data_IF_692654050901
#
_entry.id   IF_692654050901
#
_cell.length_a   1.000
_cell.length_b   1.000
_cell.length_c   1.000
_cell.angle_alpha   90.00
_cell.angle_beta   90.00
_cell.angle_gamma   90.00
#
_symmetry.space_group_name_H-M   'P 1'
#
loop_
_entity.id
_entity.type
_entity.pdbx_description
1 polymer ?
#
# COMPACT_ATOMS: atom_id res chain seq x y z
N UNK A 1 -13.55 -30.95 -15.95
CA UNK A 1 -14.79 -29.94 -15.38
C UNK A 1 -14.06 -29.20 -14.00
N UNK A 2 -12.66 -29.60 -13.84
CA UNK A 2 -12.31 -28.88 -12.71
C UNK A 2 -11.42 -27.24 -13.10
N UNK A 3 -11.11 -27.40 -14.34
CA UNK A 3 -10.04 -25.83 -14.81
C UNK A 3 -11.32 -25.14 -15.14
N UNK A 4 -12.90 -25.17 -15.54
CA UNK A 4 -13.45 -23.93 -15.35
C UNK A 4 -13.90 -23.55 -14.25
N UNK A 5 -14.16 -24.42 -13.23
CA UNK A 5 -14.47 -23.75 -11.98
C UNK A 5 -13.41 -22.72 -11.47
N UNK A 6 -12.26 -22.73 -11.44
CA UNK A 6 -10.79 -22.24 -10.77
C UNK A 6 -10.90 -20.93 -11.98
N UNK A 7 -11.04 -20.98 -13.46
CA UNK A 7 -11.21 -19.33 -13.88
C UNK A 7 -12.07 -18.77 -13.40
N UNK A 8 -13.13 -19.59 -13.22
CA UNK A 8 -14.74 -18.34 -12.90
C UNK A 8 -14.05 -17.93 -10.73
N UNK A 9 -13.64 -18.47 -10.49
CA UNK A 9 -13.27 -18.36 -9.04
C UNK A 9 -12.14 -17.49 -8.62
N UNK A 10 -11.34 -17.26 -9.68
CA UNK A 10 -10.11 -16.60 -9.98
C UNK A 10 -10.74 -15.18 -10.37
N UNK A 11 -11.58 -15.12 -11.68
CA UNK A 11 -12.12 -13.87 -12.08
C UNK A 11 -12.86 -13.38 -11.20
N UNK A 12 -13.64 -13.52 -10.46
CA UNK A 12 -14.68 -13.34 -9.26
C UNK A 12 -14.16 -12.88 -8.16
N UNK A 13 -12.77 -13.02 -7.48
CA UNK A 13 -11.79 -13.15 -6.20
C UNK A 13 -11.22 -11.66 -7.15
N UNK A 14 -10.30 -11.70 -8.88
CA UNK A 14 -9.81 -10.53 -9.08
C UNK A 14 -10.93 -9.73 -9.18
N UNK A 15 -11.64 -9.44 -9.76
CA UNK A 15 -13.19 -8.43 -9.95
C UNK A 15 -13.09 -7.78 -8.41
N UNK A 16 -13.35 -8.02 -7.52
CA UNK A 16 -13.47 -8.05 -5.78
C UNK A 16 -12.27 -7.51 -4.97
N UNK A 17 -11.40 -7.80 -6.00
CA UNK A 17 -9.84 -7.48 -5.29
C UNK A 17 -9.20 -5.99 -6.31
N UNK A 18 -9.65 -6.05 -7.17
CA UNK A 18 -9.66 -5.44 -8.04
C UNK A 18 -10.14 -3.41 -7.52
N UNK A 19 -11.69 -4.44 -7.61
CA UNK A 19 -12.60 -3.26 -7.18
C UNK A 19 -12.56 -2.17 -6.09
N UNK A 20 -11.92 -3.37 -5.04
CA UNK A 20 -11.45 -2.89 -3.73
C UNK A 20 -10.49 -2.00 -3.78
N UNK A 21 -8.98 -2.08 -4.27
CA UNK A 21 -8.16 -1.55 -4.48
C UNK A 21 -8.47 -0.68 -5.45
N UNK A 22 -9.58 -0.46 -6.40
CA UNK A 22 -9.30 1.12 -7.25
C UNK A 22 -10.51 1.83 -6.35
N UNK A 23 -11.29 1.04 -6.04
CA UNK A 23 -12.52 2.12 -5.76
C UNK A 23 -11.51 3.58 -4.48
N UNK A 24 -10.67 3.06 -3.89
CA UNK A 24 -9.80 4.27 -2.84
C UNK A 24 -9.28 5.21 -3.51
N UNK A 25 -8.90 4.68 -5.38
CA UNK A 25 -8.38 5.43 -6.14
C UNK A 25 -9.31 6.41 -6.76
N UNK A 26 -10.41 6.10 -7.12
CA UNK A 26 -11.61 6.61 -7.83
C UNK A 26 -11.89 7.75 -6.41
N UNK A 27 -12.57 7.91 -5.57
CA UNK A 27 -12.60 8.28 -4.39
C UNK A 27 -11.33 9.74 -4.25
N UNK A 28 -10.27 9.41 -4.33
CA UNK A 28 -8.97 10.64 -4.69
C UNK A 28 -9.29 11.53 -5.74
N UNK A 29 -9.77 10.61 -6.88
CA UNK A 29 -9.57 10.92 -7.96
C UNK A 29 -11.23 12.88 -8.00
N UNK A 30 -11.92 12.28 -7.05
CA UNK A 30 -12.73 13.24 -6.72
C UNK A 30 -12.67 14.11 -5.88
N UNK A 31 -11.52 13.49 -4.74
CA UNK A 31 -11.52 14.39 -3.71
C UNK A 31 -10.37 15.70 -3.35
N UNK A 32 -9.46 14.98 -4.32
CA UNK A 32 -7.87 15.47 -4.10
C UNK A 32 -8.10 16.77 -4.98
N UNK A 33 -9.14 17.08 -6.31
CA UNK A 33 -9.37 18.39 -6.65
C UNK A 33 -9.81 19.29 -6.08
N UNK A 34 -11.07 18.86 -5.17
CA UNK A 34 -11.66 19.83 -4.00
C UNK A 34 -10.45 19.93 -2.96
N UNK A 35 -9.82 19.36 -2.64
CA UNK A 35 -9.19 19.36 -1.12
C UNK A 35 -7.95 20.57 -2.15
N UNK A 36 -7.03 20.48 -3.09
CA UNK A 36 -6.49 21.85 -3.80
C UNK A 36 -7.22 22.96 -3.77
N UNK A 37 -8.33 22.93 -4.55
CA UNK A 37 -9.11 23.96 -4.75
C UNK A 37 -9.27 25.10 -3.22
N UNK A 38 -9.60 23.67 -2.00
CA UNK A 38 -9.50 24.81 -1.39
C UNK A 38 -8.61 25.30 0.07
N UNK A 39 -7.66 24.50 -0.14
CA UNK A 39 -6.09 24.53 0.64
C UNK A 39 -5.17 25.37 -0.24
N UNK A 40 -4.78 24.82 -1.34
CA UNK A 40 -4.22 25.00 -1.89
C UNK A 40 -3.12 24.24 -2.31
N UNK A 41 -1.90 24.11 -2.77
CA UNK A 41 -0.79 23.07 -3.08
C UNK A 41 0.24 23.00 -1.66
N UNK A 42 0.51 24.33 -1.21
CA UNK A 42 1.47 24.31 0.14
C UNK A 42 0.73 23.40 1.08
N UNK A 43 -0.63 23.44 1.77
CA UNK A 43 -1.58 23.15 2.89
C UNK A 43 -1.88 21.88 2.24
N UNK A 44 -1.91 21.45 1.26
CA UNK A 44 -1.92 20.15 0.89
C UNK A 44 -0.74 19.25 1.02
N UNK A 45 0.35 19.75 1.07
CA UNK A 45 1.93 19.47 0.87
C UNK A 45 2.17 19.23 1.92
N UNK A 46 1.40 19.79 3.39
CA UNK A 46 2.05 19.39 4.62
C UNK A 46 0.98 18.42 4.95
N UNK A 47 -0.38 18.12 4.64
CA UNK A 47 -1.22 17.01 4.71
C UNK A 47 -0.91 15.44 4.13
N UNK A 48 -0.92 15.83 2.96
CA UNK A 48 0.06 14.77 2.58
C UNK A 48 1.57 14.21 3.03
N UNK A 49 2.28 14.96 3.58
CA UNK A 49 3.72 14.63 4.21
C UNK A 49 3.38 13.96 5.39
N UNK A 50 2.04 14.60 6.30
CA UNK A 50 2.03 13.89 7.30
C UNK A 50 1.34 12.49 7.83
N UNK A 51 0.41 12.35 6.10
CA UNK A 51 -0.48 11.00 5.67
C UNK A 51 0.59 9.99 5.49
N UNK A 52 1.95 10.55 5.06
CA UNK A 52 2.84 9.38 4.47
C UNK A 52 3.50 8.66 5.55
N UNK A 53 4.17 9.56 6.55
CA UNK A 53 4.45 9.47 7.74
C UNK A 53 3.94 8.66 8.04
N UNK A 54 2.18 9.06 8.67
CA UNK A 54 1.36 8.04 9.57
C UNK A 54 1.39 6.54 8.75
N UNK A 55 1.02 6.67 7.87
CA UNK A 55 0.48 5.62 6.95
C UNK A 55 2.16 4.59 6.91
N UNK A 56 3.63 4.71 6.75
CA UNK A 56 4.40 4.53 6.89
C UNK A 56 4.59 4.02 8.47
N UNK A 57 3.99 4.53 9.53
CA UNK A 57 3.91 3.96 11.33
C UNK A 57 3.07 3.08 11.36
N UNK A 58 1.63 2.74 10.16
CA UNK A 58 0.96 1.79 10.14
C UNK A 58 1.71 0.71 9.58
N UNK A 59 1.82 0.94 8.42
CA UNK A 59 2.85 0.02 7.94
C UNK A 59 3.67 -1.07 8.71
N UNK A 60 4.50 -0.20 9.48
CA UNK A 60 5.21 -0.74 10.48
C UNK A 60 4.63 -1.65 11.72
N UNK A 61 3.60 -1.29 12.08
CA UNK A 61 2.94 -1.98 12.91
C UNK A 61 1.71 -3.10 12.81
N UNK A 62 1.40 -2.85 11.25
CA UNK A 62 1.02 -4.20 10.91
C UNK A 62 2.03 -5.75 10.72
N UNK A 63 3.38 -5.33 11.13
CA UNK A 63 4.53 -6.10 11.41
C UNK A 63 4.44 -7.14 10.27
N UNK A 64 4.37 -8.60 10.38
CA UNK A 64 4.51 -9.55 9.55
C UNK A 64 2.93 -10.10 9.85
N UNK A 65 1.68 -9.18 10.04
CA UNK A 65 0.30 -9.81 10.10
C UNK A 65 0.00 -10.40 8.81
N UNK A 66 0.36 -9.69 8.14
CA UNK A 66 -0.32 -9.61 6.67
C UNK A 66 0.33 -10.69 5.92
N UNK A 67 1.42 -11.46 6.22
CA UNK A 67 1.84 -12.87 5.75
C UNK A 67 1.22 -13.97 6.93
N UNK A 68 1.19 -13.67 8.34
CA UNK A 68 0.53 -14.67 9.06
C UNK A 68 -1.08 -14.64 9.40
N UNK A 69 -1.72 -13.94 9.42
CA UNK A 69 -3.30 -13.99 9.15
C UNK A 69 -3.33 -15.09 8.33
N UNK A 70 -3.52 -14.98 6.70
CA UNK A 70 -3.47 -16.24 5.87
C UNK A 70 -3.12 -17.16 6.24
N UNK A 71 -1.86 -17.51 6.93
CA UNK A 71 -1.42 -19.12 7.13
C UNK A 71 -2.55 -19.74 7.80
N UNK A 72 -2.96 -18.96 8.90
CA UNK A 72 -3.96 -19.32 9.75
C UNK A 72 -5.70 -19.50 8.97
N UNK A 73 -5.73 -18.77 8.23
CA UNK A 73 -7.10 -19.28 7.67
C UNK A 73 -8.01 -20.22 7.91
N UNK A 74 -7.10 -21.30 7.65
CA UNK A 74 -8.28 -22.64 8.19
C UNK A 74 -8.38 -22.65 9.38
N UNK A 75 -7.35 -22.43 9.98
CA UNK A 75 -7.57 -22.88 11.61
C UNK A 75 -8.90 -21.49 12.27
N UNK A 76 -9.06 -20.16 11.47
CA UNK A 76 -9.31 -19.00 12.01
C UNK A 76 -10.93 -19.93 11.07
N UNK A 77 -11.28 -19.94 10.05
CA UNK A 77 -12.55 -20.42 9.75
C UNK A 77 -13.39 -21.29 10.64
N UNK A 78 -12.73 -22.28 11.12
CA UNK A 78 -13.05 -23.41 11.88
C UNK A 78 -13.52 -23.40 13.56
N UNK A 79 -12.90 -22.91 13.92
CA UNK A 79 -12.17 -22.75 15.30
C UNK A 79 -12.55 -21.67 16.24
N UNK A 80 -13.69 -21.03 16.94
CA UNK A 80 -13.27 -19.87 17.57
C UNK A 80 -12.52 -19.15 18.10
N UNK A 81 -12.14 -20.20 19.24
CA UNK A 81 -11.01 -19.84 20.21
C UNK A 81 -9.94 -19.59 19.55
N UNK A 82 -9.87 -20.48 18.41
CA UNK A 82 -8.41 -19.83 17.89
C UNK A 82 -8.78 -18.86 16.84
N UNK A 83 -9.70 -18.44 16.46
CA UNK A 83 -9.98 -16.89 15.91
C UNK A 83 -10.06 -15.89 16.62
N UNK A 84 -9.97 -16.15 18.37
CA UNK A 84 -10.38 -15.20 19.35
C UNK A 84 -9.09 -14.88 19.90
N UNK A 85 -7.83 -15.92 19.90
CA UNK A 85 -6.26 -15.71 20.36
C UNK A 85 -6.14 -14.76 18.88
N UNK A 86 -6.00 -15.20 17.68
CA UNK A 86 -5.50 -14.88 16.58
C UNK A 86 -5.60 -13.07 16.13
N UNK A 87 -7.05 -13.16 16.48
CA UNK A 87 -7.83 -11.57 17.15
C UNK A 87 -6.83 -10.64 17.62
N UNK A 88 -6.77 -11.18 19.21
CA UNK A 88 -6.25 -10.86 20.40
C UNK A 88 -4.70 -10.58 19.81
N UNK A 89 -3.75 -11.55 19.50
CA UNK A 89 -2.47 -11.39 19.14
C UNK A 89 -2.29 -10.21 18.15
N UNK A 90 -3.33 -10.02 17.07
CA UNK A 90 -3.06 -8.81 16.16
C UNK A 90 -3.30 -7.68 16.40
N UNK A 91 -4.19 -7.51 17.43
CA UNK A 91 -4.47 -5.95 18.18
C UNK A 91 -3.88 -5.77 19.22
N UNK A 92 -3.01 -6.72 19.85
CA UNK A 92 -1.95 -6.34 21.05
C UNK A 92 -0.65 -6.05 20.28
N UNK A 93 -0.22 -6.99 18.75
CA UNK A 93 0.99 -6.46 17.90
C UNK A 93 0.63 -4.89 17.42
N UNK A 94 -0.45 -4.43 17.29
CA UNK A 94 -0.38 -3.46 16.04
C UNK A 94 -0.28 -2.50 17.82
N UNK A 95 -1.28 -2.42 18.84
CA UNK A 95 -1.46 -1.77 19.57
C UNK A 95 0.04 -1.27 20.25
N UNK A 96 0.68 -2.01 20.33
CA UNK A 96 2.10 -1.88 21.32
C UNK A 96 3.01 -1.03 20.90
N UNK A 97 3.12 -1.59 18.81
CA UNK A 97 4.05 -1.05 18.10
C UNK A 97 3.54 0.51 17.34
N UNK A 98 2.11 0.55 17.77
CA UNK A 98 1.66 2.01 17.60
C UNK A 98 1.71 2.90 18.36
N UNK A 99 1.90 2.26 19.89
CA UNK A 99 1.91 3.07 20.77
C UNK A 99 3.40 3.59 20.66
N UNK A 100 4.70 3.02 20.82
CA UNK A 100 5.76 3.04 20.76
C UNK A 100 6.09 4.36 19.77
N UNK A 101 5.60 4.05 18.36
CA UNK A 101 5.73 4.56 16.98
C UNK A 101 5.14 5.94 17.42
N UNK A 102 3.85 6.15 17.91
CA UNK A 102 3.63 7.56 18.21
C UNK A 102 4.50 8.01 18.77
N UNK A 103 4.81 7.86 20.32
CA UNK A 103 5.38 8.31 21.49
C UNK A 103 6.85 8.93 20.62
N UNK A 104 7.88 8.02 19.90
CA UNK A 104 8.57 8.71 19.27
C UNK A 104 9.19 9.20 18.28
N UNK A 105 7.60 9.20 17.42
CA UNK A 105 7.15 10.15 16.35
C UNK A 105 6.74 11.47 17.02
N UNK A 106 6.23 11.66 18.01
CA UNK A 106 5.07 12.54 18.93
C UNK A 106 6.44 13.76 19.30
N UNK A 107 7.98 13.35 20.03
CA UNK A 107 9.05 13.91 20.14
C UNK A 107 9.85 14.04 19.22
N UNK A 108 9.90 12.97 18.31
CA UNK A 108 10.30 13.81 16.86
C UNK A 108 9.84 15.09 16.27
N UNK A 109 8.49 15.14 16.10
CA UNK A 109 7.84 16.24 15.66
C UNK A 109 7.89 17.65 16.17
N UNK A 110 7.31 16.89 17.56
CA UNK A 110 7.84 18.37 18.73
C UNK A 110 9.02 19.12 18.55
N UNK A 111 9.93 18.15 18.29
CA UNK A 111 11.52 18.79 18.68
C UNK A 111 11.92 19.50 17.05
N UNK A 112 11.49 18.86 15.95
CA UNK A 112 12.32 19.17 14.85
C UNK A 112 11.14 20.01 13.56
N UNK A 113 9.96 19.70 14.34
CA UNK A 113 8.72 20.05 13.18
C UNK A 113 7.37 20.73 13.50
N UNK A 114 7.51 21.35 14.49
CA UNK A 114 6.50 22.31 15.31
C UNK A 114 5.58 22.66 14.50
N UNK A 115 6.07 23.20 13.59
CA UNK A 115 4.21 23.77 12.66
C UNK A 115 3.63 22.49 12.09
N UNK A 116 4.01 21.10 12.15
CA UNK A 116 3.59 20.14 11.50
C UNK A 116 2.82 19.49 12.68
N UNK A 117 2.87 19.94 14.07
CA UNK A 117 2.80 19.01 15.42
C UNK A 117 1.17 19.09 15.58
N UNK A 118 0.18 20.04 14.91
CA UNK A 118 -1.54 19.97 15.20
C UNK A 118 -1.80 18.94 14.13
N UNK A 119 -0.96 18.90 12.59
CA UNK A 119 -1.89 18.33 11.72
C UNK A 119 -1.75 16.66 11.98
N UNK A 120 -0.25 16.47 12.87
CA UNK A 120 0.69 14.98 13.07
C UNK A 120 -0.43 14.45 14.21
N UNK A 121 -1.18 15.41 15.25
CA UNK A 121 -1.72 15.04 16.19
C UNK A 121 -3.39 14.73 15.93
N UNK A 122 -3.65 15.54 15.60
CA UNK A 122 -4.88 15.07 14.15
C UNK A 122 -5.41 14.09 13.63
N UNK A 123 -3.58 13.47 13.24
CA UNK A 123 -3.92 12.41 12.14
C UNK A 123 -3.92 11.01 13.19
N UNK A 124 -3.71 11.15 14.35
CA UNK A 124 -4.10 9.70 15.08
C UNK A 124 -4.99 8.99 15.07
N UNK A 125 -6.37 9.78 14.78
CA UNK A 125 -7.25 8.47 14.46
C UNK A 125 -7.43 7.41 13.58
N UNK A 126 -6.17 7.75 12.35
CA UNK A 126 -6.08 7.13 11.12
C UNK A 126 -5.07 5.93 12.17
N UNK A 127 -4.21 6.15 13.06
CA UNK A 127 -3.36 5.11 13.57
C UNK A 127 -4.54 3.85 14.87
N UNK A 128 -5.48 4.10 15.18
CA UNK A 128 -6.48 4.01 16.46
C UNK A 128 -7.10 2.83 15.46
N UNK A 129 -7.88 3.64 13.82
CA UNK A 129 -8.32 2.70 12.88
C UNK A 129 -8.08 1.42 12.38
N UNK A 130 -6.49 1.55 12.36
CA UNK A 130 -5.07 0.64 12.03
C UNK A 130 -5.19 -0.51 12.69
N UNK A 131 -5.45 0.25 14.25
CA UNK A 131 -5.39 -1.07 15.55
C UNK A 131 -6.32 -1.85 15.31
N UNK A 132 -7.98 -1.08 14.78
CA UNK A 132 -9.02 -2.36 15.40
C UNK A 132 -9.29 -2.51 13.61
N UNK A 133 -8.57 -2.60 13.03
CA UNK A 133 -8.50 -3.01 11.59
C UNK A 133 -9.30 -4.34 11.29
N UNK A 134 -10.59 -4.87 10.73
CA UNK A 134 -10.49 -6.58 10.63
C UNK A 134 -10.24 -7.00 9.14
N UNK A 135 -9.72 -6.10 8.23
CA UNK A 135 -9.67 -6.78 6.87
C UNK A 135 -8.72 -7.86 6.50
N UNK A 136 -8.06 -7.85 7.13
CA UNK A 136 -6.98 -9.17 7.28
C UNK A 136 -7.67 -10.23 7.38
N UNK A 137 -8.55 -10.72 8.28
CA UNK A 137 -9.40 -11.45 8.80
C UNK A 137 -10.30 -12.07 7.88
N UNK A 138 -11.10 -10.90 7.01
CA UNK A 138 -11.83 -10.53 6.23
C UNK A 138 -11.16 -11.22 4.87
N UNK A 139 -10.11 -11.08 4.97
CA UNK A 139 -9.65 -11.50 3.93
C UNK A 139 -9.39 -13.21 3.68
N UNK A 140 -8.37 -13.54 4.86
CA UNK A 140 -8.71 -14.38 5.17
C UNK A 140 -9.44 -15.73 5.53
N UNK A 141 -11.00 -14.75 5.69
CA UNK A 141 -12.35 -16.03 5.91
C UNK A 141 -12.77 -15.91 4.42
N UNK A 142 -11.93 -15.20 3.12
CA UNK A 142 -12.76 -15.34 1.92
C UNK A 142 -13.81 -14.17 2.23
N UNK A 143 -14.03 -13.18 2.81
CA UNK A 143 -15.18 -12.68 3.25
C UNK A 143 -15.07 -11.25 2.50
N UNK A 144 -14.53 -10.58 1.11
CA UNK A 144 -13.52 -9.73 0.61
C UNK A 144 -14.80 -8.55 0.10
N UNK A 145 -16.39 -9.27 0.29
CA UNK A 145 -17.18 -8.29 0.32
C UNK A 145 -17.40 -7.23 1.30
N UNK A 146 -17.57 -7.86 2.63
CA UNK A 146 -17.20 -6.82 3.66
C UNK A 146 -16.05 -6.00 3.82
N UNK A 147 -14.93 -6.52 3.42
CA UNK A 147 -13.56 -5.56 2.97
C UNK A 147 -13.99 -4.38 1.69
N UNK A 148 -14.50 -4.60 0.92
CA UNK A 148 -15.18 -3.56 -0.12
C UNK A 148 -16.26 -3.02 0.66
N UNK A 149 -17.27 -3.28 1.05
CA UNK A 149 -18.25 -2.25 1.71
C UNK A 149 -17.64 -1.21 3.26
N UNK A 150 -16.57 -1.50 3.55
CA UNK A 150 -15.68 -1.21 4.25
C UNK A 150 -15.21 0.11 3.91
N UNK A 151 -14.21 -0.42 2.73
CA UNK A 151 -13.57 1.03 2.03
C UNK A 151 -14.42 1.63 0.98
N UNK A 152 -15.27 0.96 0.96
CA UNK A 152 -16.52 2.32 0.24
C UNK A 152 -17.39 2.89 1.20
N UNK A 153 -17.56 2.69 1.83
CA UNK A 153 -18.55 3.55 2.74
C UNK A 153 -17.50 4.51 3.72
N UNK A 154 -16.39 3.93 4.33
CA UNK A 154 -15.21 4.86 4.82
C UNK A 154 -14.80 6.07 3.42
N UNK A 155 -14.89 5.74 2.44
CA UNK A 155 -14.61 6.90 1.43
C UNK A 155 -15.45 7.63 1.11
N UNK A 156 -16.72 7.01 1.27
CA UNK A 156 -18.08 8.07 0.95
C UNK A 156 -18.11 8.59 2.36
N UNK A 157 -18.04 8.23 3.18
CA UNK A 157 -18.04 9.37 4.82
C UNK A 157 -17.00 10.59 4.66
N UNK A 158 -15.88 9.86 4.34
CA UNK A 158 -14.44 11.22 4.10
C UNK A 158 -14.91 11.98 2.89
N UNK A 159 -15.37 11.89 1.96
CA UNK A 159 -15.79 12.79 1.04
C UNK A 159 -17.58 13.89 1.47
N UNK A 160 -18.10 13.39 2.34
CA UNK A 160 -18.94 14.04 2.91
C UNK A 160 -18.08 14.91 3.48
N UNK A 161 -17.23 14.44 4.64
CA UNK A 161 -16.25 15.70 5.29
C UNK A 161 -15.80 16.83 4.63
N UNK A 162 -14.54 16.01 3.57
CA UNK A 162 -14.36 16.68 2.57
C UNK A 162 -15.37 18.32 2.28
N UNK A 163 -16.12 17.90 1.86
CA UNK A 163 -17.03 19.11 2.01
C UNK A 163 -17.37 20.10 3.34
N UNK A 164 -17.57 19.90 3.93
CA UNK A 164 -17.11 20.68 5.52
C UNK A 164 -16.17 21.07 5.68
N UNK A 165 -15.15 20.45 5.53
CA UNK A 165 -13.82 20.93 6.25
C UNK A 165 -13.74 22.27 5.67
N UNK A 166 -13.07 23.21 6.82
CA UNK A 166 -12.94 24.52 6.49
C UNK A 166 -11.19 24.63 6.63
N UNK A 167 -10.73 24.01 7.49
CA UNK A 167 -9.53 24.00 8.40
C UNK A 167 -8.60 22.68 7.53
N UNK A 168 -7.82 22.86 6.74
CA UNK A 168 -6.63 21.60 6.58
C UNK A 168 -6.33 21.13 8.03
N UNK A 169 -6.37 21.40 8.57
CA UNK A 169 -5.81 20.22 10.09
C UNK A 169 -6.43 19.34 10.24
N UNK A 170 -7.92 19.17 9.81
CA UNK A 170 -8.90 18.33 9.94
C UNK A 170 -8.78 17.08 9.07
N UNK A 171 -8.30 17.37 7.59
CA UNK A 171 -8.57 16.24 6.97
C UNK A 171 -8.13 15.06 7.32
N UNK A 172 -6.97 14.74 8.20
CA UNK A 172 -6.65 13.46 8.86
C UNK A 172 -7.47 12.63 9.95
N UNK A 173 -7.64 13.90 10.15
CA UNK A 173 -8.79 13.51 11.27
C UNK A 173 -10.11 12.92 10.55
N UNK A 174 -10.42 13.79 10.07
CA UNK A 174 -11.93 13.13 9.21
C UNK A 174 -11.76 11.93 8.71
N UNK A 175 -10.13 11.63 8.07
CA UNK A 175 -9.98 10.52 7.10
C UNK A 175 -10.08 9.37 7.83
N UNK A 176 -9.63 9.44 9.40
CA UNK A 176 -9.26 8.11 10.22
C UNK A 176 -10.73 8.33 10.88
N UNK A 177 -11.72 9.43 11.75
CA UNK A 177 -12.34 9.09 11.98
C UNK A 177 -13.96 8.03 10.72
N UNK A 178 -13.81 8.96 9.79
CA UNK A 178 -14.79 8.24 8.46
C UNK A 178 -14.32 6.34 8.17
N UNK A 179 -12.86 6.37 8.38
CA UNK A 179 -12.75 4.99 8.42
C UNK A 179 -12.85 3.67 9.66
N UNK A 180 -12.59 4.40 11.40
CA UNK A 180 -12.80 4.14 12.21
C UNK A 180 -14.99 4.04 12.66
N UNK A 181 -15.42 4.85 12.09
CA UNK A 181 -16.42 4.74 12.55
C UNK A 181 -16.84 3.18 11.37
N UNK A 182 -16.98 3.05 9.97
CA UNK A 182 -17.18 2.32 9.48
C UNK A 182 -16.63 0.99 9.82
N UNK A 183 -15.67 0.75 10.33
CA UNK A 183 -15.18 -0.15 11.05
C UNK A 183 -15.77 -0.83 12.02
N UNK A 184 -15.96 -0.08 13.41
CA UNK A 184 -16.46 -0.07 14.01
C UNK A 184 -18.45 -0.77 14.24
N UNK A 185 -18.68 0.00 13.03
CA UNK A 185 -20.27 -0.79 12.97
C UNK A 185 -20.28 -2.27 12.27
N UNK A 186 -19.62 -2.47 11.42
CA UNK A 186 -19.24 -3.77 10.26
C UNK A 186 -18.45 -4.97 11.98
N UNK A 187 -17.81 -4.10 12.80
CA UNK A 187 -17.67 -4.80 13.65
C UNK A 187 -18.77 -5.64 14.73
N UNK A 188 -19.25 -4.48 14.57
CA UNK A 188 -20.99 -5.10 15.47
C UNK A 188 -21.59 -6.04 14.82
N UNK A 189 -22.03 -5.73 13.82
CA UNK A 189 -22.83 -6.58 12.83
C UNK A 189 -22.59 -7.78 12.45
N UNK A 190 -20.61 -8.04 13.01
CA UNK A 190 -19.86 -9.20 12.40
C UNK A 190 -21.05 -10.48 13.46
N UNK A 191 -21.09 -11.52 12.99
CA UNK A 191 -21.05 -12.72 14.12
C UNK A 191 -20.00 -13.36 14.62
N UNK A 192 -18.52 -12.91 13.96
CA UNK A 192 -17.70 -13.16 14.96
C UNK A 192 -16.87 -12.42 16.30
N UNK A 193 -16.05 -12.95 17.12
CA UNK A 193 -16.15 -12.17 18.23
C UNK A 193 -14.54 -11.80 18.70
N UNK A 194 -15.33 -10.49 17.21
CA UNK A 194 -14.13 -9.14 17.71
C UNK A 194 -14.27 -8.41 18.60
N UNK A 195 -14.92 -8.44 19.40
CA UNK A 195 -15.27 -7.59 20.36
C UNK A 195 -14.29 -8.47 21.78
N UNK A 196 -14.38 -9.90 22.21
CA UNK A 196 -13.93 -10.41 23.03
C UNK A 196 -12.35 -10.42 22.45
N UNK A 197 -11.77 -9.43 23.06
CA UNK A 197 -10.28 -9.14 22.94
C UNK A 197 -9.80 -9.08 24.54
N UNK A 198 -8.46 -9.86 24.15
CA UNK A 198 -7.48 -10.62 25.85
C UNK A 198 -6.75 -9.32 24.95
N UNK A 199 -6.09 -8.51 26.54
CA UNK A 199 -5.04 -8.36 26.86
C UNK A 199 -3.68 -9.59 26.62
N UNK A 200 -3.19 -9.34 26.18
CA UNK A 200 -1.66 -10.34 26.42
C UNK A 200 -1.05 -9.44 26.84
N UNK A 201 0.09 -10.61 27.51
CA UNK A 201 1.66 -10.28 28.20
C UNK A 201 2.44 -9.79 26.96
N UNK A 202 3.25 -8.77 27.48
CA UNK A 202 4.30 -8.05 26.43
C UNK A 202 4.95 -9.41 26.40
N UNK A 203 5.24 -10.38 27.00
CA UNK A 203 6.14 -11.56 26.69
C UNK A 203 5.65 -12.54 25.53
N UNK A 204 4.28 -12.57 25.51
CA UNK A 204 3.71 -13.05 24.41
C UNK A 204 4.16 -12.40 23.24
N UNK A 205 3.65 -10.80 22.53
CA UNK A 205 3.83 -10.56 22.01
C UNK A 205 5.20 -10.17 21.39
N UNK A 206 6.20 -10.57 22.45
CA UNK A 206 7.50 -10.33 22.07
C UNK A 206 8.00 -11.12 21.89
N UNK A 207 7.64 -12.75 21.60
CA UNK A 207 7.77 -14.18 21.26
C UNK A 207 6.96 -14.13 20.09
N UNK A 208 6.04 -13.90 19.47
CA UNK A 208 5.38 -13.67 18.25
C UNK A 208 6.50 -12.73 17.52
N UNK A 209 7.21 -11.65 18.01
CA UNK A 209 7.27 -10.74 17.11
C UNK A 209 9.19 -10.94 16.64
N UNK A 210 9.62 -11.54 17.65
CA UNK A 210 10.57 -12.92 17.59
C UNK A 210 10.57 -13.99 16.19
N UNK A 211 9.63 -14.43 16.55
CA UNK A 211 9.65 -15.45 15.44
C UNK A 211 9.21 -14.93 14.38
N UNK A 212 8.52 -13.86 13.88
CA UNK A 212 8.16 -13.63 12.51
C UNK A 212 8.68 -12.26 11.95
N UNK A 213 10.29 -12.07 12.95
CA UNK A 213 11.01 -11.12 12.44
C UNK A 213 11.49 -10.88 10.86
N UNK A 214 11.96 -12.23 10.52
CA UNK A 214 12.37 -12.38 8.70
C UNK A 214 10.93 -11.62 8.10
N UNK A 215 10.22 -12.27 8.58
CA UNK A 215 9.00 -12.12 7.45
C UNK A 215 8.60 -10.41 7.90
N UNK A 216 8.78 -9.65 8.86
CA UNK A 216 8.56 -8.23 9.23
C UNK A 216 9.22 -7.69 8.25
N UNK A 217 10.86 -7.85 8.09
CA UNK A 217 11.89 -7.35 7.50
C UNK A 217 11.61 -7.15 6.02
N UNK A 218 10.66 -8.34 5.47
CA UNK A 218 10.67 -8.45 4.20
C UNK A 218 9.49 -7.19 3.72
N UNK A 219 8.49 -7.04 4.65
CA UNK A 219 7.40 -6.01 4.41
C UNK A 219 7.89 -4.98 4.40
N UNK A 220 8.18 -4.78 5.83
CA UNK A 220 9.52 -3.16 6.44
C UNK A 220 9.78 -2.72 5.02
N UNK A 221 11.13 -3.38 4.34
CA UNK A 221 11.41 -2.56 3.58
C UNK A 221 11.10 -2.05 2.59
N UNK A 222 10.10 -3.30 2.01
CA UNK A 222 8.81 -3.10 0.74
C UNK A 222 7.85 -1.49 0.82
N UNK A 223 7.21 -1.44 2.52
CA UNK A 223 6.55 -0.41 2.51
C UNK A 223 7.53 0.70 3.08
N UNK A 224 8.69 0.72 3.12
CA UNK A 224 9.37 1.96 3.53
C UNK A 224 9.54 2.73 2.71
N UNK A 225 9.77 2.95 1.21
CA UNK A 225 9.90 3.30 0.41
C UNK A 225 8.97 4.16 -0.25
N UNK A 226 7.68 4.12 -0.41
CA UNK A 226 6.53 5.40 0.04
C UNK A 226 6.11 5.82 0.67
N UNK A 227 6.48 5.29 1.94
CA UNK A 227 6.45 6.37 3.23
C UNK A 227 7.39 7.39 3.23
N UNK A 228 8.80 7.10 2.52
CA UNK A 228 9.49 8.30 2.68
C UNK A 228 9.83 9.07 1.41
N UNK A 229 9.21 8.91 0.22
CA UNK A 229 9.06 9.47 -0.61
C UNK A 229 8.64 11.12 -0.73
N UNK A 230 7.32 11.22 -0.34
CA UNK A 230 6.57 12.29 0.36
C UNK A 230 7.66 13.14 1.09
N UNK A 231 7.73 12.94 2.53
CA UNK A 231 8.46 13.72 3.14
C UNK A 231 9.95 13.81 2.95
N UNK A 232 10.64 13.42 2.21
CA UNK A 232 11.72 13.31 1.41
C UNK A 232 11.30 14.75 0.18
N UNK A 233 10.55 14.33 -0.39
CA UNK A 233 9.95 15.11 -1.67
C UNK A 233 9.76 16.94 -0.85
N UNK A 234 9.11 17.11 0.44
CA UNK A 234 8.56 17.85 0.78
C UNK A 234 9.84 18.92 2.08
N UNK A 235 10.72 18.03 2.14
CA UNK A 235 12.05 18.29 3.35
C UNK A 235 12.87 19.43 1.59
N UNK A 236 13.03 18.36 0.51
CA UNK A 236 14.26 19.19 -0.08
C UNK A 236 13.64 20.12 -1.47
N UNK A 237 12.17 20.36 -1.59
CA UNK A 237 11.69 20.85 -2.59
C UNK A 237 10.74 21.89 -2.29
N UNK A 238 9.94 21.60 -0.92
CA UNK A 238 8.71 22.12 -0.40
C UNK A 238 7.54 21.65 -0.29
N UNK A 239 6.73 21.48 0.33
CA UNK A 239 5.43 21.17 0.44
C UNK A 239 4.71 20.94 -0.83
N UNK A 240 4.62 22.29 -1.36
CA UNK A 240 3.72 22.27 -3.04
C UNK A 240 4.28 21.16 -3.77
N UNK A 241 5.51 20.74 -4.14
CA UNK A 241 5.97 19.79 -4.46
C UNK A 241 5.88 18.62 -4.46
N UNK A 242 5.74 18.13 -3.25
CA UNK A 242 5.01 17.00 -2.27
C UNK A 242 3.34 16.99 -3.03
N UNK A 243 2.71 17.89 -3.39
CA UNK A 243 1.20 17.92 -3.39
C UNK A 243 1.84 17.67 -5.10
N UNK A 244 2.44 18.32 -5.39
CA UNK A 244 2.55 17.66 -7.54
C UNK A 244 2.71 16.59 -7.34
N UNK A 245 3.62 15.73 -6.83
CA UNK A 245 4.03 14.79 -6.88
C UNK A 245 3.25 13.30 -6.95
N UNK A 246 2.32 13.91 -5.86
CA UNK A 246 1.02 13.36 -5.27
C UNK A 246 -0.01 13.03 -5.93
N UNK A 247 -0.44 14.19 -7.46
CA UNK A 247 -1.35 14.07 -8.45
C UNK A 247 -0.62 12.98 -9.35
N UNK A 248 0.74 12.77 -9.80
CA UNK A 248 1.20 11.75 -10.40
C UNK A 248 1.03 10.38 -9.88
N UNK A 249 1.53 10.24 -8.49
CA UNK A 249 1.85 8.64 -7.83
C UNK A 249 0.82 8.30 -7.41
N UNK A 250 -0.84 9.68 -7.36
CA UNK A 250 -2.07 8.61 -7.53
C UNK A 250 -2.73 7.92 -8.82
N UNK A 251 -2.33 8.23 -9.62
CA UNK A 251 -2.40 7.39 -11.44
C UNK A 251 -1.31 6.43 -11.11
N UNK A 252 -0.17 6.35 -10.60
CA UNK A 252 0.78 5.33 -11.12
C UNK A 252 0.31 4.26 -9.93
N UNK A 253 -0.53 4.48 -8.72
CA UNK A 253 -0.61 3.74 -7.65
C UNK A 253 -1.99 3.19 -8.03
N UNK A 254 -3.32 3.84 -8.80
CA UNK A 254 -4.23 3.20 -9.15
C UNK A 254 -3.70 1.88 -10.37
N UNK A 255 -2.88 2.03 -10.70
CA UNK A 255 -2.42 0.77 -11.53
C UNK A 255 -1.85 -0.11 -11.14
N UNK A 256 -1.09 0.22 -9.82
CA UNK A 256 -0.36 -0.53 -8.98
C UNK A 256 -1.02 -1.63 -8.60
N UNK A 257 -2.67 -0.85 -8.22
CA UNK A 257 -3.83 -1.58 -7.51
C UNK A 257 -4.03 -2.70 -8.54
N UNK A 258 -4.06 -2.87 -9.55
CA UNK A 258 -4.56 -3.71 -10.20
C UNK A 258 -3.55 -5.02 -9.98
N UNK A 259 -2.13 -4.58 -10.03
CA UNK A 259 -1.32 -5.75 -10.16
C UNK A 259 -1.43 -6.21 -9.08
N UNK A 260 -1.42 -5.20 -7.79
CA UNK A 260 -1.59 -6.06 -6.42
C UNK A 260 -2.83 -6.89 -6.17
N UNK A 261 -4.10 -6.24 -6.92
CA UNK A 261 -5.07 -6.97 -6.92
C UNK A 261 -5.30 -8.89 -7.81
N UNK A 262 -4.25 -8.79 -9.01
CA UNK A 262 -3.98 -10.04 -9.86
C UNK A 262 -3.27 -10.79 -9.09
N UNK A 263 -2.08 -10.07 -8.14
CA UNK A 263 -1.28 -11.03 -7.23
C UNK A 263 -2.05 -12.01 -5.83
N UNK A 264 -3.02 -11.55 -5.14
CA UNK A 264 -3.35 -11.67 -4.41
C UNK A 264 -4.48 -12.82 -4.82
N UNK A 265 -4.96 -12.12 -6.38
CA UNK A 265 -6.07 -13.55 -6.80
C UNK A 265 -5.40 -14.41 -7.27
N UNK A 266 -3.89 -14.32 -7.82
CA UNK A 266 -3.35 -15.67 -8.51
C UNK A 266 -2.57 -16.45 -7.50
N UNK A 267 -1.98 -15.71 -6.40
CA UNK A 267 -0.97 -16.25 -5.44
C UNK A 267 -1.46 -17.60 -5.20
N UNK A 268 -2.58 -18.00 -4.04
CA UNK A 268 -3.27 -19.11 -3.98
C UNK A 268 -4.01 -20.06 -4.82
N UNK A 269 -4.18 -19.74 -5.94
CA UNK A 269 -4.61 -20.86 -7.30
C UNK A 269 -2.94 -21.58 -7.62
N UNK A 270 -1.79 -20.75 -7.06
CA UNK A 270 -1.09 -20.54 -8.27
C UNK A 270 -0.07 -21.62 -6.83
N UNK A 271 0.18 -21.42 -5.53
CA UNK A 271 -0.03 -22.56 -4.52
C UNK A 271 -0.01 -23.63 -4.68
N UNK A 272 -1.55 -23.98 -4.93
CA UNK A 272 -2.15 -25.27 -4.73
C UNK A 272 -1.62 -26.07 -5.99
N UNK A 273 -1.51 -25.93 -7.07
CA UNK A 273 -1.49 -26.54 -8.95
C UNK A 273 -0.21 -26.78 -9.03
N UNK A 274 1.19 -25.69 -8.22
CA UNK A 274 2.15 -25.85 -8.54
C UNK A 274 2.62 -25.44 -10.33
N UNK A 275 1.85 -24.04 -9.73
CA UNK A 275 1.27 -23.85 -11.44
C UNK A 275 3.19 -23.46 -12.22
N UNK A 276 3.78 -24.05 -13.48
CA UNK A 276 4.69 -23.76 -14.21
C UNK A 276 5.03 -22.39 -15.13
N UNK A 277 5.45 -21.74 -14.75
CA UNK A 277 5.53 -20.03 -15.46
C UNK A 277 5.85 -20.67 -16.79
N UNK A 278 6.61 -21.86 -16.97
CA UNK A 278 6.66 -22.27 -18.39
C UNK A 278 5.63 -22.12 -19.30
N UNK A 279 4.02 -22.64 -18.46
CA UNK A 279 2.76 -22.66 -19.97
C UNK A 279 2.17 -21.68 -20.75
N UNK A 280 3.13 -19.93 -19.75
CA UNK A 280 3.07 -19.16 -21.07
C UNK A 280 3.57 -19.27 -21.79
N UNK A 281 3.08 -19.66 -22.86
CA UNK A 281 3.72 -19.82 -24.12
C UNK A 281 4.33 -18.36 -24.64
N UNK A 282 5.38 -18.75 -25.55
CA UNK A 282 6.09 -17.27 -25.92
C UNK A 282 5.49 -16.34 -26.85
N UNK A 283 4.18 -16.70 -27.14
CA UNK A 283 3.02 -15.67 -27.64
C UNK A 283 2.33 -15.03 -26.70
N UNK A 284 1.89 -15.94 -25.51
CA UNK A 284 1.12 -15.31 -24.33
C UNK A 284 2.51 -13.67 -23.53
N UNK A 285 3.40 -14.13 -23.45
CA UNK A 285 4.52 -13.31 -22.73
C UNK A 285 4.68 -11.97 -24.00
N UNK A 286 4.53 -12.32 -25.02
CA UNK A 286 4.75 -10.62 -25.91
C UNK A 286 3.45 -10.41 -26.06
N UNK A 287 2.35 -11.12 -25.92
CA UNK A 287 1.23 -10.10 -25.90
C UNK A 287 0.83 -9.24 -24.29
N UNK A 288 1.35 -10.04 -23.48
CA UNK A 288 1.40 -9.13 -22.07
C UNK A 288 2.50 -7.87 -22.20
N UNK A 289 3.71 -8.36 -22.87
CA UNK A 289 4.63 -7.01 -23.03
C UNK A 289 4.11 -6.11 -24.16
N UNK A 290 3.48 -6.55 -24.82
CA UNK A 290 2.96 -5.21 -25.85
C UNK A 290 1.46 -4.60 -25.15
N UNK A 291 0.82 -5.18 -24.42
CA UNK A 291 -0.75 -4.77 -23.85
C UNK A 291 -0.01 -3.64 -22.79
N UNK A 292 1.47 -4.00 -21.93
CA UNK A 292 1.70 -3.08 -21.00
C UNK A 292 2.62 -2.29 -21.73
N UNK A 293 3.19 -2.07 -22.34
CA UNK A 293 3.92 -0.96 -23.95
C UNK A 293 2.98 -0.12 -23.99
N UNK A 294 1.67 -0.25 -24.31
CA UNK A 294 0.19 0.09 -24.87
C UNK A 294 -0.14 0.74 -23.64
N UNK A 295 -0.19 0.71 -22.44
CA UNK A 295 -0.64 1.19 -21.20
C UNK A 295 0.11 1.93 -20.72
N UNK A 296 1.44 1.80 -20.95
CA UNK A 296 2.93 3.08 -20.77
C UNK A 296 2.10 4.20 -22.43
N UNK A 297 1.93 3.79 -23.47
CA UNK A 297 2.23 5.03 -23.92
C UNK A 297 0.90 5.44 -23.99
N UNK A 298 -0.87 4.79 -23.59
CA UNK A 298 -1.58 5.34 -23.43
C UNK A 298 -1.54 6.82 -22.33
N UNK A 299 -1.30 6.33 -21.12
CA UNK A 299 -1.02 6.97 -19.92
C UNK A 299 0.18 8.50 -20.48
N UNK A 300 1.56 7.75 -21.17
CA UNK A 300 2.55 9.27 -21.40
C UNK A 300 1.54 10.16 -22.57
N UNK A 301 0.78 9.78 -22.96
CA UNK A 301 -0.10 10.48 -24.16
C UNK A 301 -1.48 11.26 -23.34
N UNK A 302 -1.80 10.51 -22.78
CA UNK A 302 -2.99 11.01 -21.12
C UNK A 302 -2.42 11.60 -20.47
N UNK A 303 -1.67 12.08 -20.25
CA UNK A 303 -0.93 12.18 -18.40
C UNK A 303 -1.61 13.87 -18.82
N UNK A 304 -1.40 15.05 -19.68
CA UNK A 304 -1.74 16.27 -19.59
C UNK A 304 -3.33 16.45 -19.29
N UNK A 305 -4.25 15.59 -19.58
CA UNK A 305 -5.49 15.16 -19.54
C UNK A 305 -5.66 15.34 -18.04
N UNK A 306 -5.07 13.84 -17.99
CA UNK A 306 -4.88 12.41 -16.01
C UNK A 306 -4.94 14.08 -15.14
N UNK A 307 -4.26 14.86 -15.59
CA UNK A 307 -3.45 15.76 -14.29
C UNK A 307 -4.43 17.05 -14.41
N UNK A 308 -4.85 17.32 -15.89
CA UNK A 308 -5.63 18.32 -15.46
C UNK A 308 -7.25 18.16 -14.66
N UNK A 309 -7.22 17.03 -14.95
CA UNK A 309 -8.22 16.48 -14.39
C UNK A 309 -8.45 16.75 -13.22
N UNK A 310 -6.97 15.90 -12.33
CA UNK A 310 -6.74 15.46 -10.90
C UNK A 310 -6.41 17.34 -10.45
N UNK A 311 -5.82 17.70 -11.60
CA UNK A 311 -5.37 19.53 -10.67
C UNK A 311 -6.66 20.10 -10.73
N UNK A 312 -7.73 19.92 -10.40
CA UNK A 312 -9.13 20.95 -10.86
C UNK A 312 -9.39 21.47 -11.90
N UNK A 313 -8.86 20.96 -12.97
CA UNK A 313 -8.94 21.82 -14.61
C UNK A 313 -7.70 22.58 -14.81
N UNK A 314 -6.58 22.99 -14.22
CA UNK A 314 -5.15 23.69 -14.32
C UNK A 314 -4.46 23.07 -15.16
N UNK A 315 -3.50 23.22 -15.61
CA UNK A 315 -2.26 22.71 -16.50
C UNK A 315 -1.36 23.04 -15.09
N UNK A 316 -0.90 21.57 -15.34
CA UNK A 316 0.72 21.54 -14.03
C UNK A 316 1.45 20.38 -15.12
N UNK A 317 2.36 21.48 -15.70
CA UNK A 317 3.84 20.48 -16.98
C UNK A 317 4.52 19.48 -15.51
N UNK A 318 4.75 20.46 -14.61
CA UNK A 318 5.71 19.80 -13.33
C UNK A 318 4.95 18.01 -13.11
N UNK A 319 3.41 18.15 -12.55
CA UNK A 319 3.09 16.74 -12.36
C UNK A 319 3.19 16.18 -13.97
N UNK A 320 2.96 16.78 -15.05
CA UNK A 320 2.63 15.60 -16.07
C UNK A 320 3.73 14.97 -16.65
N UNK A 321 5.19 16.13 -16.64
CA UNK A 321 6.18 15.12 -16.72
C UNK A 321 6.82 14.19 -15.66
N UNK A 322 6.35 13.97 -14.12
CA UNK A 322 6.32 13.17 -13.11
C UNK A 322 6.06 12.05 -13.75
N UNK A 323 4.28 12.86 -13.90
CA UNK A 323 3.81 11.20 -13.74
C UNK A 323 4.44 10.17 -15.58
N UNK A 324 4.86 10.53 -16.56
CA UNK A 324 5.40 10.47 -17.61
C UNK A 324 6.47 9.67 -17.44
N UNK A 325 7.12 10.29 -16.60
CA UNK A 325 8.44 9.47 -15.72
C UNK A 325 8.19 8.24 -15.07
N UNK A 326 7.25 8.49 -14.03
CA UNK A 326 6.65 7.14 -13.11
C UNK A 326 5.88 6.28 -13.80
N UNK A 327 5.41 6.97 -15.44
CA UNK A 327 4.83 5.50 -15.90
C UNK A 327 5.40 4.68 -16.53
N UNK A 328 6.88 4.89 -16.30
CA UNK A 328 8.26 3.69 -16.94
C UNK A 328 7.97 2.47 -15.96
N UNK A 329 7.92 2.97 -15.09
CA UNK A 329 7.23 1.99 -13.87
C UNK A 329 6.43 0.65 -13.51
N UNK A 330 5.20 0.62 -14.60
CA UNK A 330 4.61 0.35 -14.78
C UNK A 330 4.69 -0.99 -15.33
N UNK A 331 5.43 -1.72 -16.61
CA UNK A 331 5.85 -3.06 -16.25
C UNK A 331 5.91 -3.85 -15.31
N UNK A 332 7.40 -2.71 -14.76
CA UNK A 332 8.00 -3.19 -13.37
C UNK A 332 6.90 -4.21 -12.57
N UNK A 333 5.73 -3.72 -12.59
CA UNK A 333 5.01 -4.13 -11.22
C UNK A 333 3.97 -5.31 -11.78
N UNK A 334 3.88 -5.42 -12.89
CA UNK A 334 3.47 -6.48 -13.74
C UNK A 334 4.29 -8.21 -13.80
N UNK A 335 5.56 -7.34 -14.16
CA UNK A 335 6.78 -8.23 -14.06
C UNK A 335 7.12 -8.98 -12.79
N UNK A 336 7.02 -8.16 -11.51
CA UNK A 336 7.78 -8.64 -10.55
C UNK A 336 6.55 -9.59 -9.67
N UNK A 337 5.95 -9.30 -9.96
CA UNK A 337 4.23 -10.31 -9.27
C UNK A 337 4.73 -11.85 -9.46
N UNK A 338 4.94 -12.23 -10.59
CA UNK A 338 5.24 -13.70 -10.59
C UNK A 338 6.57 -14.13 -10.39
N UNK A 339 7.64 -13.13 -10.79
CA UNK A 339 9.18 -13.69 -9.88
C UNK A 339 8.91 -13.76 -8.46
N UNK A 340 8.23 -12.53 -7.47
CA UNK A 340 8.06 -12.52 -6.40
C UNK A 340 7.03 -13.84 -5.64
N UNK A 341 6.27 -14.38 -6.15
CA UNK A 341 5.51 -15.50 -5.97
C UNK A 341 6.39 -16.69 -6.21
N UNK A 342 7.14 -16.79 -7.23
CA UNK A 342 7.90 -18.12 -6.83
C UNK A 342 9.23 -17.95 -6.08
N UNK A 343 10.05 -17.22 -5.74
CA UNK A 343 10.89 -16.74 -4.91
C UNK A 343 10.08 -16.93 -3.21
N UNK A 344 8.90 -16.65 -3.23
CA UNK A 344 7.92 -17.09 -1.62
C UNK A 344 7.88 -18.27 -1.49
N UNK A 345 7.00 -18.69 -2.39
CA UNK A 345 7.07 -20.42 -2.87
C UNK A 345 8.03 -21.78 -2.12
N UNK A 346 9.72 -20.56 -2.72
CA UNK A 346 10.72 -21.46 -2.60
C UNK A 346 11.35 -21.12 -1.26
N UNK A 347 10.54 -20.57 -0.64
CA UNK A 347 11.17 -19.75 1.07
C UNK A 347 12.17 -18.94 0.51
N UNK A 348 12.41 -18.59 -0.06
CA UNK A 348 13.80 -17.65 -0.35
C UNK A 348 13.56 -16.35 0.24
N UNK A 349 13.22 -16.11 1.89
CA UNK A 349 13.32 -15.24 2.19
C UNK A 349 14.23 -13.72 2.24
N UNK A 350 15.79 -14.70 2.25
CA UNK A 350 16.73 -13.64 2.98
C UNK A 350 17.25 -13.34 0.88
N UNK A 351 16.41 -13.82 0.45
CA UNK A 351 16.99 -13.10 -1.09
C UNK A 351 16.13 -12.57 -1.52
N UNK A 352 14.87 -12.27 -1.29
CA UNK A 352 13.86 -11.17 -1.08
C UNK A 352 14.04 -9.91 -0.55
N UNK A 353 14.73 -10.15 0.89
CA UNK A 353 14.89 -8.95 1.64
C UNK A 353 16.32 -8.56 0.91
N UNK A 354 17.14 -8.99 0.77
CA UNK A 354 18.38 -8.35 0.02
C UNK A 354 18.38 -7.61 -1.00
N UNK A 355 17.41 -8.32 -1.76
CA UNK A 355 17.06 -7.12 -2.91
C UNK A 355 15.92 -5.95 -2.69
N UNK A 356 15.03 -6.30 -1.59
CA UNK A 356 14.59 -5.08 -0.92
C UNK A 356 15.28 -4.22 -0.51
N UNK A 357 16.38 -4.37 0.37
CA UNK A 357 17.57 -3.47 0.88
C UNK A 357 18.57 -2.81 -0.59
N UNK A 358 18.84 -3.54 -1.28
CA UNK A 358 19.28 -3.34 -2.72
C UNK A 358 18.92 -1.92 -3.20
N UNK A 359 17.16 -2.59 -3.27
CA UNK A 359 16.37 -1.11 -4.05
C UNK A 359 16.52 0.22 -3.21
N UNK A 360 16.35 0.17 -1.82
CA UNK A 360 16.15 1.19 -0.77
C UNK A 360 18.10 1.94 -0.98
N UNK A 361 19.11 1.27 -0.83
CA UNK A 361 20.04 1.97 -1.37
C UNK A 361 20.18 2.79 -2.31
N UNK A 362 19.84 1.83 -3.80
CA UNK A 362 19.79 2.62 -4.16
C UNK A 362 19.02 3.94 -4.47
N UNK A 363 18.09 4.07 -4.03
CA UNK A 363 16.80 5.15 -4.09
C UNK A 363 17.82 5.88 -3.01
N UNK A 364 17.78 5.57 -2.37
CA UNK A 364 18.70 7.29 -1.25
C UNK A 364 19.88 7.63 -1.91
N UNK A 365 20.81 6.54 -2.79
CA UNK A 365 22.18 7.09 -3.02
C UNK A 365 21.82 7.87 -4.36
N UNK A 366 20.87 7.46 -4.92
CA UNK A 366 20.42 8.36 -5.97
C UNK A 366 19.68 9.19 -5.62
N UNK A 367 19.29 9.62 -4.68
CA UNK A 367 18.69 11.47 -3.78
C UNK A 367 19.67 11.89 -3.14
N UNK A 368 20.60 11.23 -2.94
CA UNK A 368 21.97 12.13 -2.17
C UNK A 368 22.84 12.54 -3.39
N UNK A 369 22.60 11.85 -4.18
CA UNK A 369 23.56 12.56 -5.56
C UNK A 369 22.91 13.50 -6.31
N UNK A 370 22.05 13.11 -7.09
CA UNK A 370 21.01 13.69 -7.79
C UNK A 370 19.45 14.52 -7.46
N UNK A 371 19.73 15.14 -6.10
CA UNK A 371 18.76 16.15 -5.40
C UNK A 371 18.15 17.68 -5.97
N UNK A 372 18.91 18.29 -7.18
CA UNK A 372 18.91 19.29 -7.90
C UNK A 372 17.63 19.71 -8.40
N UNK A 373 16.88 18.50 -9.29
CA UNK A 373 15.39 18.54 -9.39
C UNK A 373 14.60 17.52 -8.91
N UNK A 374 13.00 17.80 -8.64
CA UNK A 374 12.25 17.19 -8.79
C UNK A 374 11.36 15.46 -9.63
N UNK A 375 12.02 15.89 -10.88
CA UNK A 375 12.36 14.80 -11.86
C UNK A 375 13.27 14.00 -11.18
N UNK A 376 14.38 13.77 -10.23
CA UNK A 376 15.22 13.52 -10.34
C UNK A 376 14.91 12.35 -9.35
N UNK A 377 14.01 12.53 -8.41
CA UNK A 377 13.13 11.75 -7.59
C UNK A 377 12.47 10.89 -8.07
N UNK A 378 11.61 11.31 -9.15
CA UNK A 378 10.50 10.19 -10.44
C UNK A 378 11.93 9.32 -10.89
N UNK A 379 12.39 9.81 -11.20
CA UNK A 379 14.18 8.96 -11.57
C UNK A 379 14.06 7.88 -11.10
N UNK A 380 15.04 8.46 -9.90
CA UNK A 380 15.35 7.27 -8.94
C UNK A 380 14.34 5.72 -8.30
N UNK A 381 12.96 6.76 -8.44
CA UNK A 381 12.12 5.90 -7.59
C UNK A 381 12.19 4.69 -9.46
N UNK A 382 12.18 4.75 -10.53
CA UNK A 382 11.84 3.95 -11.96
C UNK A 382 12.95 3.43 -11.48
N UNK A 383 14.71 3.87 -11.50
CA UNK A 383 15.67 2.99 -11.69
C UNK A 383 15.79 2.27 -10.49
N UNK A 384 15.36 2.40 -9.10
CA UNK A 384 14.99 1.26 -8.09
C UNK A 384 14.07 0.01 -8.29
N UNK A 385 13.63 0.28 -8.94
CA UNK A 385 12.28 -0.89 -9.39
C UNK A 385 12.88 -1.81 -10.28
N UNK A 386 13.40 -1.03 -11.60
CA UNK A 386 14.51 -2.05 -12.43
C UNK A 386 15.61 -2.71 -11.80
N UNK A 387 15.83 -2.25 -11.13
CA UNK A 387 17.55 -2.64 -10.01
C UNK A 387 16.35 -3.86 -9.50
N UNK A 388 15.59 -4.34 -8.92
CA UNK A 388 14.68 -5.10 -7.95
C UNK A 388 14.36 -6.08 -9.32
N UNK A 389 13.96 -5.73 -9.88
CA UNK A 389 13.30 -6.43 -11.18
C UNK A 389 14.99 -7.42 -11.83
N UNK A 390 15.65 -6.88 -12.24
CA UNK A 390 16.98 -7.12 -12.60
C UNK A 390 17.65 -7.99 -11.63
N UNK A 391 17.44 -8.14 -10.63
CA UNK A 391 18.03 -8.46 -9.45
C UNK A 391 17.29 -9.94 -9.06
N UNK A 392 16.02 -10.11 -9.43
CA UNK A 392 15.06 -10.83 -8.97
C UNK A 392 16.02 -12.44 -10.75
N UNK A 393 15.76 -11.43 -11.79
CA UNK A 393 15.90 -11.96 -12.59
C UNK A 393 17.37 -13.11 -12.88
N UNK A 394 18.50 -12.27 -12.61
CA UNK A 394 19.22 -12.69 -12.68
C UNK A 394 19.28 -14.30 -11.49
N UNK A 395 18.69 -13.74 -10.10
CA UNK A 395 18.92 -14.95 -9.58
C UNK A 395 18.26 -16.47 -9.95
N UNK A 396 16.87 -15.86 -10.81
CA UNK A 396 16.12 -16.92 -10.89
C UNK A 396 16.92 -17.67 -12.20
N UNK A 397 17.35 -17.12 -13.03
CA UNK A 397 18.34 -17.57 -14.25
C UNK A 397 19.40 -18.60 -13.23
N UNK A 398 19.80 -18.47 -12.79
CA UNK A 398 21.73 -18.68 -12.01
C UNK A 398 20.76 -19.91 -10.72
N UNK A 399 19.35 -19.43 -10.42
CA UNK A 399 18.78 -21.36 -9.99
C UNK A 399 18.43 -22.00 -10.99
N UNK A 400 17.75 -21.92 -12.29
CA UNK A 400 17.81 -22.87 -13.00
C UNK A 400 19.34 -23.66 -13.98
N UNK A 401 19.80 -22.87 -13.76
CA UNK A 401 21.22 -23.64 -14.23
C UNK A 401 22.45 -23.82 -13.21
N UNK A 402 22.01 -24.02 -11.86
CA UNK A 402 22.45 -24.78 -10.34
C UNK A 402 21.53 -26.12 -10.58
#
# INVERSE_FOLDING_TARGET
>A
MKFKNYRTRFLINFFWLFSLNNLGYLFSIITLPILISKFGYQDMGLVFTAQAIIFGMVAIANYSLIFYIPTQSKAISVNENIFKETWSLSTNVRAYISVLLTLVSLLFVAIYFKNYFNLWLLSLPIVIFKIVNPTLFFNALEKNKYVLLIGFLSKLLFLLFVIVISNKDYINFCLGLSELLVVLFFLKQSKKPFFDFQLLSLKKVMLFLKETFNLFLVNFFSLLKPAIILPLTSYLFGPSYATIYTLADKIINMIRGVSGAMFTSFFPIYNKERFDLTIFRKKTKALILCCLLLVVTLIYIGSPYLIFVLNNFQENNIAVNILRILSLSIPMFFIIIPLFSYLLELKKWNIILNFAILQLVVLFLFYLIFHNNIYQIAIGFVISEYVLLAGYIIYIVKLKNS
#
